data_IF_301474396829
#
_entry.id   IF_301474396829
#
_cell.length_a   1.000
_cell.length_b   1.000
_cell.length_c   1.000
_cell.angle_alpha   90.00
_cell.angle_beta   90.00
_cell.angle_gamma   90.00
#
_symmetry.space_group_name_H-M   'P 1'
#
loop_
_entity.id
_entity.type
_entity.pdbx_description
1 polymer ?
#
# COMPACT_ATOMS: atom_id res chain seq x y z
N UNK A 1 22.58 -1.02 3.32
CA UNK A 1 22.19 -1.66 3.06
C UNK A 1 21.25 -1.91 1.54
N UNK A 2 21.44 -2.88 0.89
CA UNK A 2 20.36 -2.57 -0.51
C UNK A 2 19.24 -3.99 0.17
N UNK A 3 17.72 -3.10 0.56
CA UNK A 3 16.77 -3.56 0.79
C UNK A 3 16.95 -4.81 -0.52
N UNK A 4 16.54 -6.18 -0.64
CA UNK A 4 15.35 -7.03 -1.05
C UNK A 4 14.63 -6.22 -1.73
N UNK A 5 14.31 -6.42 -3.77
CA UNK A 5 13.87 -5.84 -4.33
C UNK A 5 12.02 -6.30 -4.01
N UNK A 6 10.80 -4.98 -3.55
CA UNK A 6 9.61 -5.67 -3.35
C UNK A 6 9.28 -6.77 -4.02
N UNK A 7 8.60 -7.49 -3.09
CA UNK A 7 7.63 -8.66 -3.85
C UNK A 7 6.59 -8.43 -4.31
N UNK A 8 6.45 -7.50 -5.52
CA UNK A 8 5.50 -6.86 -6.31
C UNK A 8 3.68 -7.94 -6.51
N UNK A 9 4.44 -9.01 -6.72
CA UNK A 9 3.57 -10.61 -7.51
C UNK A 9 2.71 -10.42 -5.62
N UNK A 10 3.53 -10.91 -4.49
CA UNK A 10 2.75 -11.22 -2.99
C UNK A 10 1.86 -9.79 -2.75
N UNK A 11 2.52 -8.32 -2.61
CA UNK A 11 1.82 -6.94 -2.45
C UNK A 11 0.76 -7.46 -3.75
N UNK A 12 0.74 -7.15 -4.66
CA UNK A 12 -0.47 -7.45 -5.96
C UNK A 12 -1.61 -8.06 -5.29
N UNK A 13 -1.60 -9.38 -4.50
CA UNK A 13 -2.01 -10.49 -4.23
C UNK A 13 -3.18 -10.39 -2.89
N UNK A 14 -1.92 -9.06 -2.20
CA UNK A 14 -2.34 -9.18 -1.05
C UNK A 14 -3.91 -7.93 -1.26
N UNK A 15 -3.10 -6.91 -2.32
CA UNK A 15 -4.07 -5.99 -2.61
C UNK A 15 -5.61 -6.35 -3.06
N UNK A 16 -5.51 -7.85 -4.07
CA UNK A 16 -6.87 -8.40 -5.02
C UNK A 16 -7.42 -8.71 -3.51
N UNK A 17 -6.79 -9.67 -2.25
CA UNK A 17 -7.90 -9.69 -1.18
C UNK A 17 -8.08 -8.17 -0.47
N UNK A 18 -7.48 -7.41 -0.67
CA UNK A 18 -8.23 -5.93 0.45
C UNK A 18 -9.21 -5.61 -0.76
N UNK A 19 -9.45 -5.56 -2.33
CA UNK A 19 -10.37 -4.89 -2.60
C UNK A 19 -11.40 -5.93 -3.59
N UNK A 20 -11.03 -6.84 -3.32
CA UNK A 20 -12.35 -8.10 -4.48
C UNK A 20 -12.45 -9.13 -3.01
N UNK A 21 -12.05 -9.68 -2.95
CA UNK A 21 -12.23 -10.85 -1.76
C UNK A 21 -12.98 -10.47 -0.76
N UNK A 22 -12.30 -9.55 0.05
CA UNK A 22 -12.90 -9.38 1.59
C UNK A 22 -14.24 -8.64 1.42
N UNK A 23 -14.53 -7.82 0.30
CA UNK A 23 -15.93 -6.71 -0.08
C UNK A 23 -16.78 -7.75 -0.56
N UNK A 24 -16.44 -8.88 -1.01
CA UNK A 24 -17.39 -9.91 -1.80
C UNK A 24 -17.49 -10.85 -0.70
N UNK A 25 -17.05 -11.22 0.52
CA UNK A 25 -17.60 -11.93 1.36
C UNK A 25 -19.11 -11.71 2.61
N UNK A 26 -20.28 -11.94 2.31
CA UNK A 26 -21.02 -11.58 3.00
C UNK A 26 -21.18 -11.30 4.57
N UNK A 27 -20.28 -11.56 5.37
CA UNK A 27 -19.73 -11.43 6.78
C UNK A 27 -17.91 -11.57 6.60
N UNK A 28 -17.18 -10.72 6.63
CA UNK A 28 -15.66 -10.73 6.79
C UNK A 28 -15.38 -10.63 8.05
N UNK A 29 -14.62 -11.62 8.47
CA UNK A 29 -14.53 -11.94 9.98
C UNK A 29 -13.05 -10.83 10.40
N UNK A 30 -13.44 -10.68 11.61
CA UNK A 30 -12.69 -9.62 12.19
C UNK A 30 -11.33 -9.40 12.04
N UNK A 31 -10.83 -10.89 12.69
CA UNK A 31 -9.46 -10.90 13.11
C UNK A 31 -9.12 -11.21 11.61
N UNK A 32 -9.37 -11.81 10.60
CA UNK A 32 -8.66 -11.54 8.87
C UNK A 32 -8.62 -10.63 8.22
N UNK A 33 -9.32 -9.37 9.36
CA UNK A 33 -9.32 -7.77 8.44
C UNK A 33 -8.06 -7.00 9.22
N UNK A 34 -8.01 -7.62 10.40
CA UNK A 34 -7.41 -6.92 11.54
C UNK A 34 -5.73 -7.59 10.94
N UNK A 35 -5.66 -8.98 10.59
CA UNK A 35 -4.28 -10.10 9.89
C UNK A 35 -4.16 -9.00 8.54
N UNK A 36 -5.23 -8.59 7.64
CA UNK A 36 -4.78 -7.90 6.30
C UNK A 36 -4.59 -6.96 6.26
N UNK A 37 -4.92 -5.84 7.60
CA UNK A 37 -4.49 -4.48 7.75
C UNK A 37 -3.34 -4.40 8.30
N UNK A 38 -2.71 -5.48 8.84
CA UNK A 38 -1.18 -5.35 9.71
C UNK A 38 -0.23 -5.85 8.07
N UNK A 39 -0.59 -7.11 7.68
CA UNK A 39 0.43 -7.70 6.02
C UNK A 39 0.14 -5.94 5.38
N UNK A 40 -0.90 -5.70 4.79
CA UNK A 40 -1.13 -4.11 4.29
C UNK A 40 0.42 -3.13 4.87
N UNK A 41 -0.17 -2.70 5.95
CA UNK A 41 0.72 -1.55 6.91
C UNK A 41 1.95 -2.16 6.54
N UNK A 42 2.89 -3.17 6.39
CA UNK A 42 3.98 -3.74 6.65
C UNK A 42 4.29 -3.65 5.09
N UNK A 43 3.55 -4.12 3.76
CA UNK A 43 4.29 -3.61 2.45
C UNK A 43 4.19 -2.21 2.27
N UNK A 44 3.31 -1.38 3.02
CA UNK A 44 3.46 -0.09 3.13
C UNK A 44 4.95 0.45 3.60
N UNK A 45 5.49 -0.05 4.75
CA UNK A 45 6.38 -0.01 4.96
C UNK A 45 7.60 -0.34 4.15
N UNK A 46 7.87 -1.43 3.53
CA UNK A 46 8.80 -1.64 2.54
C UNK A 46 9.02 -0.83 1.98
N UNK A 47 7.80 -0.44 0.50
CA UNK A 47 7.75 0.07 -0.21
C UNK A 47 7.93 1.89 -0.28
N UNK A 48 7.60 2.18 0.50
CA UNK A 48 7.63 3.92 1.03
C UNK A 48 9.11 4.24 0.57
N UNK A 49 10.01 3.61 1.56
CA UNK A 49 11.74 4.10 1.06
C UNK A 49 12.01 3.68 -0.35
N UNK A 50 11.73 2.55 -0.96
CA UNK A 50 12.13 2.14 -2.54
C UNK A 50 11.70 3.12 -3.75
N UNK A 51 10.21 3.88 -3.00
CA UNK A 51 9.52 4.33 -3.97
C UNK A 51 9.99 5.67 -3.99
N UNK A 52 10.26 6.04 -2.66
CA UNK A 52 10.68 7.21 -2.81
C UNK A 52 12.80 7.44 -3.38
N UNK A 53 13.21 6.83 -3.04
CA UNK A 53 14.98 6.61 -3.45
C UNK A 53 14.79 6.51 -4.97
N UNK A 54 13.63 5.57 -5.46
CA UNK A 54 13.87 6.12 -7.07
C UNK A 54 12.88 7.24 -7.43
N UNK A 55 12.39 7.88 -6.71
CA UNK A 55 12.18 8.78 -6.94
C UNK A 55 12.40 10.53 -6.48
N UNK A 56 13.73 10.48 -6.09
CA UNK A 56 14.79 11.24 -5.47
C UNK A 56 15.93 11.24 -6.66
N UNK A 57 16.21 10.18 -7.43
CA UNK A 57 16.99 9.65 -8.48
C UNK A 57 16.37 10.67 -9.85
N UNK A 58 15.33 10.82 -10.09
CA UNK A 58 14.78 11.74 -11.21
C UNK A 58 15.35 13.07 -11.24
N UNK A 59 15.37 13.59 -12.66
CA UNK A 59 15.76 14.86 -12.78
C UNK A 59 14.52 15.55 -12.03
N UNK A 60 15.03 16.92 -11.87
CA UNK A 60 14.17 18.57 -11.57
C UNK A 60 12.84 18.41 -12.79
N UNK A 61 11.62 18.18 -11.82
CA UNK A 61 10.44 18.50 -12.94
C UNK A 61 9.88 17.14 -13.35
N UNK A 62 10.73 16.13 -13.32
CA UNK A 62 10.32 14.81 -13.47
C UNK A 62 8.82 14.46 -12.73
N UNK A 63 8.01 14.11 -13.76
CA UNK A 63 6.24 13.97 -13.54
C UNK A 63 5.58 13.01 -12.47
N UNK A 64 6.89 11.75 -13.33
CA UNK A 64 6.62 10.52 -12.81
C UNK A 64 7.15 10.30 -11.18
N UNK A 65 8.28 10.76 -11.09
CA UNK A 65 8.83 11.15 -9.52
C UNK A 65 8.20 12.11 -8.39
N UNK A 66 7.41 13.25 -9.01
CA UNK A 66 6.81 14.51 -7.93
C UNK A 66 5.78 13.62 -7.77
N UNK A 67 4.50 12.61 -8.70
CA UNK A 67 3.39 11.93 -8.21
C UNK A 67 3.68 10.67 -7.56
N UNK A 68 5.30 9.77 -7.54
CA UNK A 68 5.42 9.58 -6.61
C UNK A 68 5.97 9.70 -5.34
N UNK A 69 6.31 11.23 -4.59
CA UNK A 69 6.40 11.20 -3.81
C UNK A 69 5.08 12.10 -2.64
N UNK A 70 4.27 12.10 -3.75
CA UNK A 70 2.58 12.95 -2.98
C UNK A 70 1.96 11.56 -2.75
N UNK A 71 2.44 10.59 -3.23
CA UNK A 71 1.79 9.06 -3.04
C UNK A 71 2.54 9.10 -1.92
N UNK A 72 3.74 8.82 -1.29
CA UNK A 72 4.53 8.45 -0.60
C UNK A 72 4.08 9.52 1.06
N UNK A 73 4.15 10.89 0.83
CA UNK A 73 3.54 11.48 1.82
C UNK A 73 1.91 11.04 2.65
N UNK A 74 0.92 11.09 1.51
CA UNK A 74 -0.02 10.68 1.62
C UNK A 74 -0.18 8.82 2.53
N UNK A 75 1.07 8.08 2.11
CA UNK A 75 0.59 6.68 2.52
C UNK A 75 1.42 6.68 3.75
N UNK A 76 2.42 7.55 4.26
CA UNK A 76 2.59 7.95 5.55
C UNK A 76 1.67 8.38 6.32
N UNK A 77 0.67 9.45 6.06
CA UNK A 77 -0.43 9.33 6.53
C UNK A 77 -1.11 8.41 6.72
N UNK A 78 -1.66 7.86 6.28
CA UNK A 78 -2.46 6.84 6.05
C UNK A 78 -1.65 5.58 7.08
N UNK A 79 -0.91 5.23 7.68
CA UNK A 79 -0.52 4.74 8.55
C UNK A 79 -0.58 4.64 9.76
N UNK A 80 -0.70 6.14 9.82
CA UNK A 80 -1.11 6.73 11.31
C UNK A 80 -2.61 6.15 11.73
N UNK A 81 -3.67 5.96 10.58
CA UNK A 81 -4.83 5.61 10.68
C UNK A 81 -5.24 4.55 11.38
N UNK A 82 -5.97 4.02 12.35
CA UNK A 82 -6.32 3.07 13.48
C UNK A 82 -7.25 2.56 12.93
N UNK A 83 -7.11 1.03 13.34
CA UNK A 83 -8.38 0.12 13.00
C UNK A 83 -9.57 1.16 13.59
N UNK A 84 -11.09 0.72 13.08
CA UNK A 84 -12.64 1.21 13.91
C UNK A 84 -12.48 -0.19 14.52
N UNK A 85 -14.02 0.10 15.29
CA UNK A 85 -14.39 -1.19 16.37
C UNK A 85 -15.24 -1.85 15.75
N UNK A 86 -15.66 -1.70 14.65
CA UNK A 86 -17.07 -2.20 13.83
C UNK A 86 -15.82 -2.76 12.25
N UNK A 87 -16.75 -4.53 12.00
CA UNK A 87 -16.50 -4.90 11.06
C UNK A 87 -15.96 -4.11 9.87
N UNK A 88 -17.04 -3.56 9.49
CA UNK A 88 -17.15 -2.47 8.25
C UNK A 88 -16.38 -1.19 8.49
N UNK A 89 -16.16 -1.04 9.93
CA UNK A 89 -14.71 0.21 9.89
C UNK A 89 -13.64 -0.36 9.53
N UNK A 90 -13.23 -1.86 9.98
CA UNK A 90 -11.81 -2.43 9.54
C UNK A 90 -12.25 -2.41 8.17
N UNK A 91 -13.11 -2.68 7.76
CA UNK A 91 -12.78 -3.12 5.92
C UNK A 91 -12.58 -2.45 5.33
N UNK A 92 -13.41 -1.28 6.08
CA UNK A 92 -13.30 0.44 5.24
C UNK A 92 -11.25 0.47 5.17
N UNK A 93 -10.92 0.18 6.69
CA UNK A 93 -9.26 0.53 6.89
C UNK A 93 -8.32 -0.60 5.78
N UNK A 94 -8.56 -2.06 5.40
CA UNK A 94 -7.89 -2.52 4.47
C UNK A 94 -8.16 -2.23 3.21
N UNK A 95 -9.20 -1.56 2.63
CA UNK A 95 -9.05 -1.11 1.05
C UNK A 95 -9.10 -0.01 0.98
N UNK A 96 -8.78 1.01 2.31
CA UNK A 96 -7.98 2.02 2.28
C UNK A 96 -6.74 1.92 1.81
N UNK A 97 -6.03 1.01 2.94
CA UNK A 97 -4.69 0.54 2.95
C UNK A 97 -4.31 -0.16 1.13
N UNK A 98 -5.10 -1.18 1.05
CA UNK A 98 -4.47 -2.01 -0.18
C UNK A 98 -4.67 -0.81 -1.54
N UNK A 99 -5.56 0.49 -1.53
CA UNK A 99 -5.59 1.06 -2.40
C UNK A 99 -4.25 2.24 -2.99
N UNK A 100 -3.23 2.16 -1.03
CA UNK A 100 -2.42 3.28 -1.10
C UNK A 100 -1.01 2.07 -1.24
N UNK A 101 -1.61 0.47 -1.06
CA UNK A 101 -0.25 -0.38 -1.76
C UNK A 101 -0.19 -0.52 -3.53
N UNK A 102 -1.96 -0.60 -4.00
CA UNK A 102 -1.74 -0.59 -5.27
C UNK A 102 -1.22 1.01 -6.02
N UNK A 103 -1.29 1.26 -5.30
CA UNK A 103 -0.54 2.75 -6.23
C UNK A 103 1.18 3.14 -6.04
N UNK A 104 1.66 2.81 -4.85
CA UNK A 104 2.63 2.00 -4.44
C UNK A 104 3.60 1.18 -5.36
N UNK A 105 2.66 0.47 -5.36
CA UNK A 105 3.60 -0.99 -6.71
C UNK A 105 3.73 -0.12 -7.86
N UNK A 106 2.33 0.57 -8.43
CA UNK A 106 2.32 0.93 -9.32
C UNK A 106 3.38 2.38 -9.75
N UNK A 107 3.79 3.10 -8.86
CA UNK A 107 4.72 3.74 -8.94
C UNK A 107 6.06 3.37 -8.63
N UNK A 108 6.25 2.40 -8.12
CA UNK A 108 7.74 1.37 -8.34
C UNK A 108 7.77 0.69 -9.46
N UNK A 109 7.04 0.54 -9.85
CA UNK A 109 7.17 -0.31 -11.14
C UNK A 109 7.42 0.71 -12.57
N UNK A 110 6.83 1.90 -12.18
CA UNK A 110 6.71 2.87 -13.58
C UNK A 110 8.39 3.71 -12.98
N UNK A 111 9.28 3.57 -11.99
CA UNK A 111 10.24 4.31 -11.66
C UNK A 111 11.16 3.39 -12.23
N UNK A 112 10.82 2.16 -12.26
CA UNK A 112 12.13 0.91 -12.32
C UNK A 112 11.99 1.09 -13.61
N UNK A 113 10.87 1.12 -14.57
CA UNK A 113 10.95 0.67 -16.05
C UNK A 113 10.14 -0.30 -16.38
#
# INVERSE_FOLDING_TARGET
MRTETPDIETMRDSVTRALVDMPALPAPDAEALDTLAATLRGHVVVLVPEVEALAAQRPEGDVPGRVALACVEEARRKLRVRDGHTVQARLTTVQKLGRVVKALCDHFETLTG
#
